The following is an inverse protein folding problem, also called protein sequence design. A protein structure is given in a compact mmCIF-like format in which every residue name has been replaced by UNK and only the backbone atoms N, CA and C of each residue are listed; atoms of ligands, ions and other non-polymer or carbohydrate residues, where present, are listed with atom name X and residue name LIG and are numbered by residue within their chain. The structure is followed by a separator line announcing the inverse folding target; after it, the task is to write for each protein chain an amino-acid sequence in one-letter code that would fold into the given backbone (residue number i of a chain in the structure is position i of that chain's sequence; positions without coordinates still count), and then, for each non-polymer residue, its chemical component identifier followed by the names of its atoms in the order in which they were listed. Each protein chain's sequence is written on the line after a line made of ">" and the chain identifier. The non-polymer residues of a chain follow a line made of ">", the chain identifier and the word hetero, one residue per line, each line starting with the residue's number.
data_IF_914097221553
#
_entry.id   IF_914097221553
#
_cell.length_a   1.000
_cell.length_b   1.000
_cell.length_c   1.000
_cell.angle_alpha   90.00
_cell.angle_beta   90.00
_cell.angle_gamma   90.00
#
_symmetry.space_group_name_H-M   'P 1'
#
loop_
_entity.id
_entity.type
_entity.pdbx_description
1 polymer ?
#
# COMPACT_ATOMS: atom_id res chain seq x y z
N UNK A 1 -31.48 9.73 16.30
CA UNK A 1 -30.99 8.53 17.41
C UNK A 1 -29.38 9.11 16.42
N UNK A 2 -28.58 9.51 17.81
CA UNK A 2 -27.53 9.75 17.36
C UNK A 2 -26.56 8.31 18.22
N UNK A 3 -25.96 8.20 17.17
CA UNK A 3 -24.56 6.76 17.68
C UNK A 3 -23.34 7.23 18.28
N UNK A 4 -23.67 7.19 19.93
CA UNK A 4 -22.56 7.20 20.79
C UNK A 4 -21.91 6.03 20.24
N UNK A 5 -20.44 6.22 20.15
CA UNK A 5 -19.50 5.42 19.64
C UNK A 5 -19.19 4.78 21.12
N UNK A 6 -18.71 3.75 21.15
CA UNK A 6 -18.40 3.52 23.14
C UNK A 6 -17.11 3.98 23.26
N UNK A 7 -16.67 4.47 23.96
CA UNK A 7 -15.51 4.55 24.84
C UNK A 7 -13.84 4.49 23.99
N UNK A 8 -13.96 4.73 22.74
CA UNK A 8 -12.50 4.06 21.80
C UNK A 8 -11.21 4.97 22.14
N UNK A 9 -10.42 4.85 23.18
CA UNK A 9 -8.98 4.76 23.04
C UNK A 9 -8.51 5.12 22.04
N UNK A 10 -8.20 5.97 21.68
CA UNK A 10 -7.46 6.49 20.43
C UNK A 10 -5.40 5.27 20.85
N UNK A 11 -5.73 4.35 19.58
CA UNK A 11 -4.33 3.56 19.62
C UNK A 11 -3.56 4.06 18.30
N UNK A 12 -2.40 5.21 18.66
CA UNK A 12 -1.43 5.64 17.32
C UNK A 12 -0.67 4.27 17.30
N UNK A 13 -0.27 3.73 17.76
CA UNK A 13 0.68 2.57 17.07
C UNK A 13 -0.15 1.70 16.28
N UNK A 14 -1.31 1.27 16.71
CA UNK A 14 -1.93 0.12 15.91
C UNK A 14 -2.64 0.91 14.99
N UNK A 15 -2.95 2.44 14.73
CA UNK A 15 -3.47 3.02 13.88
C UNK A 15 -2.52 3.34 12.59
N UNK A 16 -1.24 3.34 13.49
CA UNK A 16 -0.36 3.74 12.23
C UNK A 16 0.22 2.18 11.51
N UNK A 17 0.28 0.94 12.23
CA UNK A 17 0.06 -0.26 11.75
C UNK A 17 -0.91 -0.25 11.06
N UNK A 18 -2.36 0.34 11.15
CA UNK A 18 -3.34 -0.55 10.28
C UNK A 18 -3.01 0.51 8.74
N UNK A 19 -2.48 1.82 9.18
CA UNK A 19 -2.48 2.26 8.07
C UNK A 19 -1.17 1.95 7.00
N UNK A 20 0.03 1.83 7.64
CA UNK A 20 1.04 0.96 6.56
C UNK A 20 0.64 -0.24 5.66
N UNK A 21 -0.57 -0.99 6.33
CA UNK A 21 -0.66 -2.12 6.13
C UNK A 21 -1.84 -1.69 4.63
N UNK A 22 -3.03 -1.05 5.25
CA UNK A 22 -3.63 -0.33 3.64
C UNK A 22 -2.84 0.58 2.21
N UNK A 23 -2.03 0.96 3.00
CA UNK A 23 -1.03 1.37 1.68
C UNK A 23 -0.62 0.65 1.19
N UNK A 24 -0.26 -1.00 1.11
CA UNK A 24 0.26 -1.87 0.27
C UNK A 24 -0.81 -2.21 -0.87
N UNK A 25 -1.80 -2.32 0.08
CA UNK A 25 -3.12 -2.39 -0.75
C UNK A 25 -3.91 -1.61 -1.31
N UNK A 26 -3.56 -0.37 -1.25
CA UNK A 26 -3.90 0.46 -2.45
C UNK A 26 -3.45 0.11 -2.99
N UNK A 27 -2.16 0.23 -3.31
CA UNK A 27 -0.68 0.01 -4.11
C UNK A 27 -1.30 -1.21 -5.06
N UNK A 28 -1.87 -2.36 -4.71
CA UNK A 28 -1.59 -3.47 -5.14
C UNK A 28 -2.67 -3.55 -6.46
N UNK A 29 -3.76 -2.74 -5.78
CA UNK A 29 -5.38 -2.62 -6.76
C UNK A 29 -4.92 -1.31 -7.51
N UNK A 30 -4.51 -0.73 -7.38
CA UNK A 30 -4.09 0.32 -8.38
C UNK A 30 -2.80 -0.06 -9.10
N UNK A 31 -1.96 -1.22 -9.37
CA UNK A 31 -1.10 -1.72 -10.34
C UNK A 31 -2.28 -2.48 -10.78
N UNK A 32 -3.53 -3.44 -10.42
CA UNK A 32 -3.89 -4.36 -10.63
C UNK A 32 -4.99 -3.82 -12.10
N UNK A 33 -5.41 -2.67 -11.54
CA UNK A 33 -6.53 -1.94 -12.10
C UNK A 33 -5.24 -1.22 -13.55
N UNK A 34 -4.07 -1.30 -13.77
CA UNK A 34 -2.94 -1.19 -14.91
C UNK A 34 -3.23 -2.23 -15.44
N UNK A 35 -3.39 -3.45 -15.24
CA UNK A 35 -3.99 -4.83 -15.61
C UNK A 35 -2.60 -5.33 -15.55
N UNK A 36 -1.60 -5.31 -14.29
CA UNK A 36 -0.14 -5.11 -14.37
C UNK A 36 -0.64 -6.48 -13.01
N UNK A 37 -0.53 -7.68 -12.84
CA UNK A 37 -0.87 -9.22 -12.15
C UNK A 37 0.66 -8.79 -10.87
N UNK A 38 0.94 -8.22 -10.08
CA UNK A 38 1.64 -8.58 -9.09
C UNK A 38 0.56 -9.08 -8.00
N UNK A 39 1.11 -10.40 -6.98
CA UNK A 39 0.52 -10.59 -5.85
C UNK A 39 0.99 -9.97 -4.96
N UNK A 40 0.21 -9.38 -3.68
CA UNK A 40 0.13 -8.40 -2.33
C UNK A 40 1.69 -8.88 -2.22
N UNK A 41 2.21 -9.94 -1.67
CA UNK A 41 3.53 -10.07 -1.38
C UNK A 41 4.74 -9.39 -2.42
N UNK A 42 4.51 -9.80 -3.85
CA UNK A 42 5.11 -9.41 -4.55
C UNK A 42 5.25 -7.37 -4.58
N UNK A 43 4.17 -6.51 -4.47
CA UNK A 43 3.91 -5.32 -4.43
C UNK A 43 4.55 -5.03 -2.85
N UNK A 44 4.67 -5.81 -1.70
CA UNK A 44 5.42 -5.11 -0.78
C UNK A 44 7.17 -5.42 -0.58
N UNK A 45 7.54 -6.28 -1.50
CA UNK A 45 8.77 -6.62 -1.71
C UNK A 45 9.58 -5.63 -2.79
N UNK A 46 8.68 -4.63 -3.58
CA UNK A 46 8.60 -3.87 -4.41
C UNK A 46 8.87 -2.78 -3.56
N UNK A 47 8.20 -2.07 -2.92
CA UNK A 47 7.70 -1.50 -1.91
C UNK A 47 9.01 -1.04 -0.87
N UNK A 48 9.25 -2.29 -0.43
CA UNK A 48 10.62 -2.53 0.65
C UNK A 48 11.79 -2.06 -0.19
N UNK A 49 11.82 -1.99 -1.89
CA UNK A 49 13.05 -1.50 -2.43
C UNK A 49 13.57 -2.80 -3.25
N UNK A 50 12.85 -4.09 -2.91
CA UNK A 50 13.36 -5.28 -3.36
C UNK A 50 13.18 -5.55 -4.65
N UNK A 51 13.17 -5.86 -5.88
CA UNK A 51 13.57 -6.48 -6.87
C UNK A 51 12.58 -8.08 -6.92
N UNK A 52 11.11 -7.83 -8.09
CA UNK A 52 10.82 -9.31 -8.09
C UNK A 52 11.32 -9.64 -9.47
N UNK A 53 11.29 -11.24 -8.91
CA UNK A 53 11.45 -12.17 -10.52
C UNK A 53 10.59 -12.28 -11.29
N UNK A 54 10.56 -12.43 -12.38
CA UNK A 54 8.96 -12.73 -13.44
C UNK A 54 8.61 -11.99 -14.38
N UNK A 55 8.41 -10.76 -13.83
CA UNK A 55 7.67 -9.66 -13.99
C UNK A 55 8.59 -8.93 -15.68
N UNK A 56 8.16 -8.32 -16.04
CA UNK A 56 8.87 -6.98 -17.26
C UNK A 56 9.24 -5.85 -16.12
N UNK A 57 10.11 -5.35 -16.41
CA UNK A 57 11.29 -4.18 -15.71
C UNK A 57 10.58 -3.18 -15.57
N UNK A 58 9.55 -2.92 -16.80
CA UNK A 58 8.40 -1.71 -17.06
C UNK A 58 7.09 -1.85 -15.81
N UNK A 59 6.96 -2.87 -15.68
CA UNK A 59 5.85 -3.54 -14.83
C UNK A 59 6.20 -3.21 -13.04
N UNK A 60 7.51 -3.61 -13.18
CA UNK A 60 7.81 -3.13 -11.48
C UNK A 60 7.87 -1.94 -11.52
N UNK A 61 8.38 -1.12 -12.52
CA UNK A 61 8.82 0.45 -12.21
C UNK A 61 7.03 1.43 -12.01
N UNK A 62 6.21 0.50 -13.08
CA UNK A 62 4.55 1.31 -12.78
C UNK A 62 4.45 0.83 -11.66
N UNK A 63 4.52 -0.47 -10.96
CA UNK A 63 4.25 -0.15 -9.70
C UNK A 63 4.89 0.55 -8.06
N UNK A 64 6.27 0.39 -8.65
CA UNK A 64 7.17 1.70 -7.97
C UNK A 64 6.56 3.01 -7.97
N UNK A 65 5.92 3.39 -9.11
CA UNK A 65 5.81 4.30 -9.60
C UNK A 65 4.24 4.88 -8.69
N UNK A 66 3.45 3.89 -8.35
CA UNK A 66 2.29 4.02 -7.76
C UNK A 66 2.10 4.03 -5.86
N UNK A 67 3.27 3.36 -5.41
CA UNK A 67 3.97 2.76 -4.64
C UNK A 67 4.23 4.57 -4.33
N UNK A 68 5.58 5.26 -5.15
CA UNK A 68 5.43 6.41 -4.66
C UNK A 68 4.58 7.57 -4.40
N UNK A 69 3.89 7.37 -5.52
CA UNK A 69 2.31 8.31 -5.22
C UNK A 69 1.52 8.30 -4.02
N UNK A 70 1.30 6.85 -3.33
CA UNK A 70 0.55 7.16 -2.39
C UNK A 70 1.73 7.29 -0.62
N UNK A 71 2.69 6.95 -0.89
CA UNK A 71 3.75 6.85 0.13
C UNK A 71 4.27 8.78 0.18
N UNK A 72 4.51 9.29 -0.76
CA UNK A 72 5.17 10.67 -0.96
C UNK A 72 4.15 11.46 -0.42
N UNK A 73 2.69 11.01 -0.46
CA UNK A 73 1.67 12.19 -0.46
C UNK A 73 1.72 12.47 1.19
N UNK A 74 1.64 11.24 2.35
CA UNK A 74 1.42 10.93 3.57
C UNK A 74 2.50 11.22 4.31
N UNK A 75 3.62 11.53 4.05
CA UNK A 75 4.27 11.57 5.27
C UNK A 75 6.00 12.88 5.19
N UNK A 76 5.67 13.98 5.59
CA UNK A 76 6.50 14.63 6.19
C UNK A 76 6.21 14.78 7.77
#
# INVERSE_FOLDING_TARGET
>A
MTLTLPNLKPDKAKVLMLAKREASVLVHDAVQLEGINFTLPEIQTLMDGVTVGGHKLSDQHIAINQAKAWVSRGVK
#
